data_IF_134617106469
#
_entry.id   IF_134617106469
#
_cell.length_a   1.000
_cell.length_b   1.000
_cell.length_c   1.000
_cell.angle_alpha   90.00
_cell.angle_beta   90.00
_cell.angle_gamma   90.00
#
_symmetry.space_group_name_H-M   'P 1'
#
loop_
_entity.id
_entity.type
_entity.pdbx_description
1 polymer ?
#
# COMPACT_ATOMS: atom_id res chain seq x y z
N UNK A 1 1.11 -35.01 38.56
CA UNK A 1 0.24 -34.39 37.56
C UNK A 1 0.82 -33.27 37.30
N UNK A 2 0.97 -32.61 36.21
CA UNK A 2 1.36 -31.56 35.67
C UNK A 2 0.91 -30.43 35.82
N UNK A 3 1.94 -29.05 36.12
CA UNK A 3 1.29 -28.02 35.98
C UNK A 3 1.73 -27.18 34.45
N UNK A 4 0.67 -27.48 33.64
CA UNK A 4 0.92 -26.50 32.84
C UNK A 4 1.77 -25.31 32.85
N UNK A 5 3.11 -24.94 32.10
CA UNK A 5 3.76 -23.46 33.00
C UNK A 5 3.04 -22.23 31.66
N UNK A 6 2.81 -21.27 32.10
CA UNK A 6 2.87 -19.62 31.63
C UNK A 6 3.81 -19.80 30.67
N UNK A 7 4.99 -20.48 30.39
CA UNK A 7 6.04 -20.25 29.21
C UNK A 7 5.67 -21.81 28.36
N UNK A 8 4.50 -22.66 28.37
CA UNK A 8 4.04 -23.55 27.42
C UNK A 8 3.35 -22.97 26.37
N UNK A 9 2.27 -22.18 27.77
CA UNK A 9 1.24 -21.43 26.76
C UNK A 9 2.01 -20.06 25.68
N UNK A 10 2.50 -19.82 26.14
CA UNK A 10 3.05 -18.83 25.50
C UNK A 10 4.04 -18.65 24.45
N UNK A 11 4.39 -20.52 24.15
CA UNK A 11 5.15 -21.31 23.11
C UNK A 11 4.01 -21.38 22.09
N UNK A 12 2.52 -21.50 22.15
CA UNK A 12 1.84 -22.47 21.66
C UNK A 12 1.06 -20.91 21.26
N UNK A 13 1.43 -19.67 21.79
CA UNK A 13 0.58 -18.82 21.37
C UNK A 13 1.66 -17.92 19.90
N UNK A 14 2.70 -18.26 20.17
CA UNK A 14 3.62 -18.00 19.32
C UNK A 14 3.75 -18.54 18.06
N UNK A 15 3.36 -19.76 18.32
CA UNK A 15 3.39 -20.90 17.14
C UNK A 15 2.09 -20.17 16.52
N UNK A 16 0.81 -20.58 16.75
CA UNK A 16 -0.30 -19.93 16.41
C UNK A 16 0.31 -18.73 15.26
N UNK A 17 0.76 -17.52 15.82
CA UNK A 17 1.53 -16.40 15.06
C UNK A 17 2.44 -16.62 13.91
N UNK A 18 2.89 -17.77 13.98
CA UNK A 18 4.12 -18.16 12.64
C UNK A 18 2.85 -18.92 11.84
N UNK A 19 1.50 -19.55 12.09
CA UNK A 19 0.64 -20.39 11.24
C UNK A 19 0.01 -19.17 10.49
N UNK A 20 -0.31 -17.86 11.28
CA UNK A 20 -1.06 -16.98 10.74
C UNK A 20 0.21 -16.08 9.71
N UNK A 21 1.44 -16.09 9.66
CA UNK A 21 2.32 -15.46 8.63
C UNK A 21 2.20 -16.19 7.35
N UNK A 22 2.05 -17.64 7.63
CA UNK A 22 2.11 -18.35 6.25
C UNK A 22 0.89 -18.37 5.58
N UNK A 23 0.15 -17.99 5.59
CA UNK A 23 -1.27 -17.32 4.75
C UNK A 23 -1.60 -16.14 3.74
N UNK A 24 -0.02 -15.51 4.56
CA UNK A 24 -0.18 -14.16 3.34
C UNK A 24 0.62 -14.12 2.48
N UNK A 25 1.66 -15.53 2.08
CA UNK A 25 2.06 -15.60 0.80
C UNK A 25 1.19 -16.08 -0.30
N UNK A 26 0.21 -16.28 0.04
CA UNK A 26 -0.32 -16.76 -1.19
C UNK A 26 -1.20 -15.84 -1.94
N UNK A 27 -1.37 -14.46 -1.40
CA UNK A 27 -1.63 -13.66 -1.88
C UNK A 27 -1.08 -12.57 -2.85
N UNK A 28 0.13 -13.11 -2.96
CA UNK A 28 1.19 -11.87 -3.94
C UNK A 28 0.34 -12.38 -5.45
N UNK A 29 0.05 -11.13 -6.07
CA UNK A 29 -0.77 -11.21 -7.56
C UNK A 29 0.61 -11.44 -8.31
N UNK A 30 0.33 -12.27 -9.37
CA UNK A 30 1.73 -11.91 -10.08
C UNK A 30 1.17 -11.13 -11.68
N UNK A 31 1.96 -9.75 -12.07
CA UNK A 31 1.07 -8.91 -12.73
C UNK A 31 1.74 -9.79 -14.57
N UNK A 32 2.63 -10.52 -14.31
CA UNK A 32 3.13 -11.02 -15.75
C UNK A 32 2.12 -12.00 -16.28
N UNK A 33 1.64 -12.84 -15.41
CA UNK A 33 0.44 -13.37 -15.69
C UNK A 33 -0.92 -13.19 -16.22
N UNK A 34 -1.38 -11.85 -15.65
CA UNK A 34 -2.73 -10.69 -15.98
C UNK A 34 -2.75 -10.85 -17.56
N UNK A 35 -1.55 -10.98 -18.27
CA UNK A 35 -1.66 -10.15 -19.50
C UNK A 35 -2.83 -10.79 -20.77
N UNK A 36 -3.79 -11.58 -20.53
CA UNK A 36 -4.70 -11.94 -21.29
C UNK A 36 -5.99 -11.37 -20.72
N UNK A 37 -6.13 -10.02 -20.04
CA UNK A 37 -7.33 -9.45 -19.77
C UNK A 37 -7.89 -8.22 -20.41
N UNK A 38 -9.23 -7.48 -19.70
CA UNK A 38 -9.55 -6.54 -20.60
C UNK A 38 -8.86 -5.58 -20.71
N UNK A 39 -8.89 -4.37 -21.60
CA UNK A 39 -8.27 -2.94 -21.53
C UNK A 39 -8.34 -2.11 -20.53
N UNK A 40 -9.74 -2.48 -19.70
CA UNK A 40 -9.30 -1.68 -18.50
C UNK A 40 -8.65 -2.15 -17.09
N UNK A 41 -8.06 -3.39 -17.41
CA UNK A 41 -7.77 -4.21 -16.27
C UNK A 41 -5.91 -4.08 -16.79
N UNK A 42 -5.68 -3.75 -18.06
CA UNK A 42 -4.18 -3.63 -18.54
C UNK A 42 -4.02 -1.90 -18.24
N UNK A 43 -5.31 -1.14 -18.35
CA UNK A 43 -4.91 0.39 -17.87
C UNK A 43 -4.67 0.38 -16.55
N UNK A 44 -5.26 -0.71 -15.44
CA UNK A 44 -5.00 -0.31 -14.23
C UNK A 44 -3.98 -0.83 -14.11
N UNK A 45 -2.98 -2.12 -14.19
CA UNK A 45 -2.17 -2.61 -14.15
C UNK A 45 -1.06 -1.89 -14.69
N UNK A 46 -0.85 -1.06 -16.31
CA UNK A 46 -0.14 -0.13 -16.45
C UNK A 46 0.15 1.31 -15.40
N UNK A 47 -1.23 1.56 -14.90
CA UNK A 47 -1.20 2.70 -13.98
C UNK A 47 -0.33 2.43 -12.57
N UNK A 48 -0.38 1.24 -12.12
CA UNK A 48 0.48 0.75 -11.08
C UNK A 48 1.94 0.85 -11.17
N UNK A 49 2.16 -0.42 -12.45
CA UNK A 49 3.09 -0.34 -13.16
C UNK A 49 4.23 1.23 -13.42
N UNK A 50 3.27 2.29 -14.41
CA UNK A 50 3.89 3.72 -14.24
C UNK A 50 4.58 4.19 -12.85
N UNK A 51 3.61 3.98 -11.97
CA UNK A 51 3.92 4.28 -10.87
C UNK A 51 4.85 4.07 -9.68
N UNK A 52 5.01 2.84 -10.28
CA UNK A 52 6.52 2.28 -9.35
C UNK A 52 7.83 2.60 -10.49
N UNK A 53 7.56 2.68 -11.62
CA UNK A 53 8.51 3.08 -12.18
C UNK A 53 9.24 4.60 -12.11
N UNK A 54 7.76 5.36 -11.74
CA UNK A 54 8.33 7.40 -11.45
C UNK A 54 8.40 7.25 -9.94
N UNK A 55 8.03 6.01 -8.89
CA UNK A 55 8.83 6.08 -7.88
C UNK A 55 7.45 7.06 -7.15
N UNK A 56 6.36 7.31 -7.56
CA UNK A 56 5.64 7.75 -7.04
C UNK A 56 4.69 7.63 -5.89
N UNK A 57 4.55 7.94 -4.91
CA UNK A 57 4.04 7.70 -3.76
C UNK A 57 2.84 7.49 -3.16
N UNK A 58 1.98 8.12 -4.07
CA UNK A 58 0.40 7.29 -4.04
C UNK A 58 -0.28 8.05 -5.36
N UNK A 59 -1.19 6.84 -6.18
CA UNK A 59 -1.80 7.07 -7.08
C UNK A 59 -3.59 8.00 -7.01
N UNK A 60 -3.77 8.15 -7.24
CA UNK A 60 -4.88 9.09 -6.85
C UNK A 60 -5.85 9.07 -8.59
N UNK A 61 -7.36 8.62 -8.18
CA UNK A 61 -8.27 7.89 -9.20
C UNK A 61 -9.51 8.67 -8.86
N UNK A 62 -9.81 10.02 -9.86
CA UNK A 62 -10.63 10.39 -9.38
C UNK A 62 -12.03 10.92 -10.36
N UNK A 63 -13.17 10.18 -10.25
CA UNK A 63 -14.30 10.33 -10.47
C UNK A 63 -14.73 11.74 -10.70
N UNK A 64 -14.53 12.49 -12.10
CA UNK A 64 -15.43 13.45 -12.46
C UNK A 64 -17.02 13.33 -13.35
N UNK A 65 -17.37 14.88 -13.37
CA UNK A 65 -18.64 14.45 -14.44
C UNK A 65 -18.89 13.40 -15.52
N UNK A 66 -17.58 13.81 -16.42
CA UNK A 66 -17.47 13.73 -17.66
C UNK A 66 -15.64 13.00 -18.21
N UNK A 67 -15.48 12.19 -17.45
CA UNK A 67 -13.97 11.45 -17.09
C UNK A 67 -13.94 11.03 -15.73
N UNK A 68 -12.38 10.00 -15.68
CA UNK A 68 -12.06 9.42 -14.41
C UNK A 68 -10.32 10.21 -14.94
N UNK A 69 -9.58 10.91 -13.68
CA UNK A 69 -8.18 11.31 -13.51
C UNK A 69 -7.66 10.63 -13.51
N UNK A 70 -6.59 9.97 -13.63
CA UNK A 70 -5.53 9.28 -12.69
C UNK A 70 -4.12 10.36 -12.78
N UNK A 71 -3.78 10.50 -11.40
CA UNK A 71 -2.68 11.31 -10.95
C UNK A 71 -1.70 10.03 -10.73
N UNK A 72 -0.72 10.81 -10.37
CA UNK A 72 0.44 10.43 -9.29
C UNK A 72 1.01 11.62 -8.39
N UNK A 73 1.18 10.76 -7.09
CA UNK A 73 1.91 11.86 -6.21
C UNK A 73 3.37 11.63 -6.52
N UNK A 74 4.53 12.93 -7.42
CA UNK A 74 5.71 12.25 -6.71
C UNK A 74 6.36 13.29 -6.38
N UNK A 75 7.12 13.44 -5.22
CA UNK A 75 8.04 14.53 -4.53
C UNK A 75 6.75 15.59 -3.90
N UNK A 76 5.64 14.87 -3.01
CA UNK A 76 4.66 15.74 -2.84
C UNK A 76 3.86 16.53 -3.84
N UNK A 77 4.54 16.66 -5.12
CA UNK A 77 3.33 17.13 -6.49
C UNK A 77 2.60 15.98 -6.57
N UNK A 78 1.61 16.40 -7.42
CA UNK A 78 0.66 15.71 -8.28
C UNK A 78 0.88 15.92 -9.53
N UNK A 79 0.93 15.02 -10.47
CA UNK A 79 0.83 14.80 -12.31
C UNK A 79 0.15 13.80 -12.87
N UNK A 80 -0.57 14.33 -13.78
CA UNK A 80 -1.32 13.45 -14.52
C UNK A 80 -0.32 12.45 -14.95
N UNK A 81 -1.05 10.84 -14.51
CA UNK A 81 -0.64 9.69 -14.64
C UNK A 81 -1.22 9.25 -16.42
N UNK A 82 -1.89 9.66 -16.63
CA UNK A 82 -2.46 9.75 -18.06
C UNK A 82 -3.53 11.02 -18.67
N UNK A 83 -3.76 10.62 -20.05
CA UNK A 83 -4.88 11.45 -20.31
C UNK A 83 -6.55 10.75 -19.98
N UNK A 84 -7.48 11.94 -19.76
CA UNK A 84 -8.70 11.55 -19.12
C UNK A 84 -9.66 10.36 -19.69
N UNK A 85 -9.39 9.33 -19.00
CA UNK A 85 -10.32 8.05 -19.39
C UNK A 85 -11.65 8.74 -19.44
N UNK A 86 -12.75 8.04 -20.50
CA UNK A 86 -13.83 8.33 -20.77
C UNK A 86 -14.92 8.11 -18.83
N UNK A 87 -15.83 8.87 -18.85
CA UNK A 87 -16.50 8.43 -17.68
C UNK A 87 -17.14 6.88 -17.67
N UNK A 88 -17.69 6.50 -18.47
CA UNK A 88 -18.36 4.99 -18.59
C UNK A 88 -17.53 3.68 -18.09
N UNK A 89 -15.63 4.06 -17.86
CA UNK A 89 -15.16 2.86 -17.45
C UNK A 89 -15.15 3.13 -15.87
N UNK A 90 -15.37 4.68 -15.12
CA UNK A 90 -15.21 4.70 -13.78
C UNK A 90 -15.50 3.41 -13.03
N UNK A 91 -16.73 3.21 -12.73
CA UNK A 91 -16.75 1.79 -12.37
C UNK A 91 -15.90 0.60 -12.43
N UNK A 92 -15.41 0.49 -13.79
CA UNK A 92 -14.86 -0.93 -13.88
C UNK A 92 -13.74 -0.82 -12.98
N UNK A 93 -12.97 0.48 -13.76
CA UNK A 93 -11.81 0.63 -12.61
C UNK A 93 -11.50 1.17 -11.25
N UNK A 94 -12.52 0.97 -10.68
CA UNK A 94 -13.04 1.00 -8.91
C UNK A 94 -13.13 -0.19 -8.79
N UNK A 95 -13.94 -0.85 -9.95
CA UNK A 95 -14.51 -2.37 -9.55
C UNK A 95 -12.95 -3.50 -9.40
N UNK A 96 -12.20 -3.21 -10.11
CA UNK A 96 -10.61 -4.29 -10.76
C UNK A 96 -9.78 -3.36 -9.03
N UNK A 97 -9.99 -2.30 -8.88
CA UNK A 97 -8.72 -2.15 -7.58
C UNK A 97 -9.54 -2.78 -6.36
N UNK A 98 -10.97 -2.87 -6.31
CA UNK A 98 -11.30 -3.34 -4.91
C UNK A 98 -11.41 -5.17 -5.53
N UNK A 99 -11.31 -5.34 -6.16
CA UNK A 99 -11.06 -6.92 -6.50
C UNK A 99 -9.48 -7.44 -5.66
N UNK A 100 -8.77 -6.52 -6.35
CA UNK A 100 -7.31 -6.86 -6.39
C UNK A 100 -6.96 -6.11 -4.86
N UNK A 101 -8.00 -5.51 -4.16
CA UNK A 101 -7.81 -5.15 -2.95
C UNK A 101 -8.92 -5.96 -1.49
N UNK A 102 -9.75 -7.00 -2.14
CA UNK A 102 -10.65 -7.80 -1.70
C UNK A 102 -11.60 -6.84 -0.88
N UNK A 103 -11.87 -6.00 -1.66
CA UNK A 103 -13.00 -4.67 -0.95
C UNK A 103 -14.26 -5.21 -1.60
N UNK A 104 -15.23 -5.38 -1.04
CA UNK A 104 -16.88 -5.26 -1.21
C UNK A 104 -16.85 -4.38 -2.54
N UNK A 105 -17.52 -4.95 -3.27
CA UNK A 105 -17.85 -4.62 -5.16
C UNK A 105 -18.87 -3.90 -4.86
N UNK A 106 -19.96 -4.41 -4.46
CA UNK A 106 -21.74 -4.20 -4.35
C UNK A 106 -21.53 -3.11 -3.21
N UNK A 107 -20.66 -2.72 -2.71
CA UNK A 107 -21.20 -1.32 -1.43
C UNK A 107 -20.11 -0.53 -2.17
N UNK A 108 -20.93 0.73 -2.19
CA UNK A 108 -20.87 2.19 -3.33
C UNK A 108 -20.87 3.45 -2.53
N UNK A 109 -21.68 3.53 -1.23
CA UNK A 109 -22.05 4.25 -0.09
C UNK A 109 -21.49 4.91 1.00
N UNK A 110 -20.24 3.39 1.17
CA UNK A 110 -19.42 4.14 2.15
C UNK A 110 -17.77 3.96 1.82
N UNK A 111 -16.76 4.64 2.86
CA UNK A 111 -15.68 4.21 2.73
C UNK A 111 -15.18 3.07 3.02
N UNK A 112 -14.31 2.46 1.98
CA UNK A 112 -13.37 1.13 2.63
C UNK A 112 -11.80 1.56 2.14
N UNK A 113 -11.36 0.58 3.17
CA UNK A 113 -9.88 0.49 3.14
C UNK A 113 -9.29 -1.03 2.49
N UNK A 114 -8.44 -1.14 1.75
CA UNK A 114 -7.82 -2.68 2.39
C UNK A 114 -6.08 -2.72 1.53
N UNK A 115 -5.95 -3.74 0.96
CA UNK A 115 -4.57 -3.61 0.44
C UNK A 115 -4.04 -4.87 -0.39
N UNK A 116 -3.50 -4.45 -0.88
CA UNK A 116 -2.78 -5.74 -1.90
C UNK A 116 -1.32 -6.11 -2.35
N UNK A 117 -0.59 -6.71 -2.42
CA UNK A 117 0.76 -6.73 -2.76
C UNK A 117 0.96 -7.30 -4.32
N UNK A 118 2.27 -6.92 -4.68
CA UNK A 118 2.23 -7.38 -6.24
C UNK A 118 3.94 -7.39 -6.42
N UNK A 119 4.04 -8.46 -6.70
CA UNK A 119 5.37 -8.90 -7.41
C UNK A 119 5.87 -8.15 -8.74
N UNK A 120 6.82 -7.66 -8.74
CA UNK A 120 7.20 -6.50 -9.50
C UNK A 120 9.04 -6.67 -9.77
N UNK A 121 9.26 -7.72 -10.53
CA UNK A 121 10.57 -7.71 -11.20
C UNK A 121 11.76 -8.49 -9.78
N UNK A 122 11.15 -9.35 -9.17
CA UNK A 122 11.33 -9.85 -8.20
C UNK A 122 11.16 -9.38 -6.77
N UNK A 123 10.62 -8.16 -6.92
CA UNK A 123 10.39 -7.72 -5.30
C UNK A 123 9.00 -7.79 -5.42
N UNK A 124 8.56 -7.49 -3.94
CA UNK A 124 6.90 -7.40 -3.24
C UNK A 124 7.05 -6.37 -2.93
N UNK A 125 6.06 -5.00 -3.22
CA UNK A 125 5.59 -4.15 -3.25
C UNK A 125 3.70 -4.17 -2.13
N UNK A 126 4.23 -3.35 -1.66
CA UNK A 126 3.31 -3.44 -0.77
C UNK A 126 1.93 -2.19 -1.21
N UNK A 127 0.64 -2.06 -0.99
CA UNK A 127 -0.05 -0.98 -1.48
C UNK A 127 -1.22 -1.50 -0.87
N UNK A 128 -1.60 0.01 -0.13
CA UNK A 128 -2.91 0.47 0.98
C UNK A 128 -3.78 1.15 -0.30
N UNK A 129 -4.80 1.00 -0.13
CA UNK A 129 -6.05 1.26 -0.95
C UNK A 129 -6.79 1.97 -0.25
N UNK A 130 -7.23 3.20 0.04
CA UNK A 130 -8.38 3.64 0.16
C UNK A 130 -10.06 4.44 -1.00
N UNK A 131 -10.74 3.40 -0.91
CA UNK A 131 -12.04 4.01 -2.15
C UNK A 131 -13.17 4.64 -0.93
N UNK A 132 -13.13 5.78 -1.70
CA UNK A 132 -14.38 6.82 -1.25
C UNK A 132 -15.53 7.01 -1.59
N UNK A 133 -16.69 7.51 -1.41
CA UNK A 133 -17.56 7.76 -2.22
C UNK A 133 -17.63 9.22 -2.49
N UNK A 134 -18.09 9.95 -3.62
CA UNK A 134 -17.70 11.03 -4.10
C UNK A 134 -19.21 11.54 -4.90
N UNK A 135 -19.28 12.74 -5.61
CA UNK A 135 -20.47 13.28 -6.21
C UNK A 135 -20.52 12.71 -7.52
N UNK A 136 -19.31 12.01 -8.19
CA UNK A 136 -19.58 11.87 -9.43
C UNK A 136 -18.94 10.46 -9.45
N UNK A 137 -19.60 9.70 -8.34
CA UNK A 137 -19.05 8.23 -8.28
C UNK A 137 -18.40 7.66 -6.67
N UNK A 138 -16.91 7.11 -7.04
CA UNK A 138 -16.01 6.79 -6.47
C UNK A 138 -14.55 6.83 -6.93
N UNK A 139 -14.26 7.53 -5.93
CA UNK A 139 -12.62 8.09 -5.45
C UNK A 139 -11.56 7.25 -4.73
N UNK A 140 -10.65 6.77 -5.59
CA UNK A 140 -9.32 5.81 -4.78
C UNK A 140 -8.45 6.80 -4.83
N UNK A 141 -7.62 6.22 -3.47
CA UNK A 141 -5.75 6.83 -3.37
C UNK A 141 -5.92 4.99 -3.08
N UNK A 142 -4.31 5.35 -3.59
CA UNK A 142 -3.68 3.95 -3.26
C UNK A 142 -2.17 4.00 -3.45
N UNK A 143 -1.64 3.64 -1.50
CA UNK A 143 -0.48 4.28 -1.32
C UNK A 143 0.51 3.12 -1.57
N UNK A 144 1.83 3.37 -2.17
CA UNK A 144 2.94 2.57 -2.92
C UNK A 144 3.92 2.64 -1.56
N UNK A 145 4.02 1.29 -0.94
CA UNK A 145 5.13 0.82 -0.08
C UNK A 145 5.77 0.11 -0.41
N UNK A 146 7.06 0.71 -1.38
CA UNK A 146 8.23 0.01 -1.65
C UNK A 146 9.37 -0.22 -0.67
N UNK A 147 9.00 -1.07 0.22
CA UNK A 147 10.40 -0.90 1.37
C UNK A 147 11.56 -1.29 1.07
N UNK A 148 11.68 -2.33 -0.23
CA UNK A 148 13.20 -2.87 -0.59
C UNK A 148 13.90 -1.77 -1.11
N UNK A 149 13.52 -0.94 -2.33
CA UNK A 149 13.68 0.17 -2.74
C UNK A 149 13.95 1.08 -1.77
N UNK A 150 13.80 1.69 -0.65
CA UNK A 150 14.09 2.30 0.67
C UNK A 150 15.37 1.72 1.36
N UNK A 151 15.05 0.40 1.61
CA UNK A 151 16.10 -0.46 2.12
C UNK A 151 17.40 -0.10 1.48
N UNK A 152 17.82 -0.59 -0.17
CA UNK A 152 18.54 -0.28 -1.01
C UNK A 152 18.84 1.16 -1.00
N UNK A 153 18.36 2.01 -0.95
CA UNK A 153 18.71 3.86 -1.48
C UNK A 153 19.27 4.25 0.23
N UNK A 154 19.36 3.37 1.48
CA UNK A 154 19.68 3.85 2.87
C UNK A 154 20.58 3.22 3.39
N UNK A 155 21.22 2.13 2.42
CA UNK A 155 22.49 1.27 2.90
C UNK A 155 21.76 0.57 4.27
N UNK A 156 21.26 0.88 5.16
CA UNK A 156 20.60 0.79 6.34
C UNK A 156 19.59 1.72 7.07
N UNK A 157 18.63 1.51 7.14
CA UNK A 157 17.44 2.44 7.80
C UNK A 157 18.42 3.18 9.33
N UNK A 158 19.06 4.12 9.32
CA UNK A 158 19.79 4.37 10.31
C UNK A 158 19.16 6.06 10.13
N UNK A 159 19.14 6.51 11.31
CA UNK A 159 18.63 8.02 11.64
C UNK A 159 19.50 8.98 11.21
N UNK A 160 20.90 8.26 10.86
CA UNK A 160 22.09 9.57 10.48
C UNK A 160 21.54 9.94 8.61
N UNK A 161 21.20 8.31 8.32
CA UNK A 161 20.75 8.43 7.10
C UNK A 161 19.91 9.26 6.84
N UNK A 162 18.64 9.76 7.56
CA UNK A 162 17.34 11.09 7.21
C UNK A 162 18.37 11.87 7.64
N UNK A 163 19.56 12.62 7.75
CA UNK A 163 19.40 14.01 7.78
C UNK A 163 19.77 14.50 9.31
N UNK A 164 19.27 13.63 10.29
CA UNK A 164 19.62 14.12 11.36
C UNK A 164 20.56 14.63 11.84
N UNK A 165 21.17 15.79 12.51
CA UNK A 165 22.63 16.03 13.13
C UNK A 165 22.84 14.92 14.68
N UNK A 166 23.56 15.03 15.07
CA UNK A 166 24.56 14.90 16.30
C UNK A 166 23.75 15.21 17.49
N UNK A 167 23.02 16.39 17.70
CA UNK A 167 22.38 16.84 18.78
C UNK A 167 21.07 16.34 18.67
N UNK A 168 20.29 16.20 17.79
CA UNK A 168 18.86 15.48 17.49
C UNK A 168 18.90 14.06 17.42
N UNK A 169 20.44 13.73 16.79
CA UNK A 169 20.43 11.89 17.28
C UNK A 169 20.47 11.79 18.61
N UNK A 170 20.89 12.80 19.43
CA UNK A 170 21.37 12.05 20.84
C UNK A 170 20.21 12.20 21.59
N UNK A 171 19.37 13.41 21.09
CA UNK A 171 17.40 13.95 21.31
C UNK A 171 16.56 12.80 21.54
N UNK A 172 16.85 12.06 20.15
CA UNK A 172 16.12 11.10 19.66
C UNK A 172 16.36 9.66 20.30
N UNK A 173 17.65 9.26 20.69
CA UNK A 173 17.99 8.07 21.10
C UNK A 173 17.97 8.28 23.29
N UNK A 174 17.56 9.59 23.51
CA UNK A 174 17.41 9.66 24.49
C UNK A 174 15.98 9.36 24.96
N UNK A 175 15.09 9.83 24.17
CA UNK A 175 13.52 9.72 24.49
C UNK A 175 13.31 8.11 23.98
N UNK A 176 13.87 7.23 23.15
CA UNK A 176 13.35 5.86 22.97
C UNK A 176 14.29 5.01 23.81
N UNK A 177 14.91 5.46 24.57
CA UNK A 177 15.64 4.92 25.98
C UNK A 177 14.29 4.99 27.30
N UNK A 178 13.56 6.42 27.04
CA UNK A 178 12.72 5.77 28.15
C UNK A 178 11.89 4.87 28.37
N UNK A 179 11.57 4.43 29.46
CA UNK A 179 10.84 2.91 29.71
C UNK A 179 8.78 3.35 29.44
N UNK A 180 8.46 4.40 29.36
CA UNK A 180 7.23 4.72 29.16
C UNK A 180 6.86 6.14 28.28
N UNK A 181 6.49 5.94 27.56
CA UNK A 181 5.63 7.28 26.55
C UNK A 181 5.17 6.62 25.54
N UNK A 182 5.23 8.27 24.37
CA UNK A 182 4.82 8.08 22.93
C UNK A 182 5.27 8.86 22.25
N UNK A 183 6.02 8.27 21.27
CA UNK A 183 6.81 9.13 20.34
C UNK A 183 6.01 9.31 18.83
N UNK A 184 5.28 10.59 18.82
CA UNK A 184 4.53 10.86 17.24
C UNK A 184 5.33 11.35 16.49
N UNK A 185 5.35 11.03 15.11
CA UNK A 185 6.17 10.99 13.85
C UNK A 185 4.81 11.69 13.01
N UNK A 186 4.96 13.16 12.71
CA UNK A 186 3.61 13.62 11.54
C UNK A 186 4.30 14.16 10.49
#
# INVERSE_FOLDING_TARGET
>A
RGGETVLDRAREDLASDHEAASDDESKILDLESLASESPIVRLVDSLLMGAIERRASDIHIESKDRAVLAKYRIDGALYEATAPVEKRHAETIVSRIKVMAELDIAERRIPQDGRFRLKVSGRTIDFRVSVMPSVHGEDVVIRILDRESLSKEFQELRLQALGFDDAQLATVRKYVAEPYGMILVT
#
